data_IF_742560154294
#
_entry.id   IF_742560154294
#
_cell.length_a   1.000
_cell.length_b   1.000
_cell.length_c   1.000
_cell.angle_alpha   90.00
_cell.angle_beta   90.00
_cell.angle_gamma   90.00
#
_symmetry.space_group_name_H-M   'P 1'
#
loop_
_entity.id
_entity.type
_entity.pdbx_description
1 polymer ?
#
# COMPACT_ATOMS: atom_id res chain seq x y z
N UNK A 1 -34.23 -23.37 23.06
CA UNK A 1 -33.21 -24.37 22.52
C UNK A 1 -33.62 -24.86 20.93
N UNK A 2 -34.50 -24.35 20.28
CA UNK A 2 -34.76 -25.27 19.09
C UNK A 2 -33.93 -24.55 17.99
N UNK A 3 -33.30 -23.32 18.42
CA UNK A 3 -33.05 -22.47 17.17
C UNK A 3 -31.45 -22.81 16.69
N UNK A 4 -30.89 -23.56 18.05
CA UNK A 4 -29.47 -23.82 17.93
C UNK A 4 -28.90 -25.05 17.37
N UNK A 5 -30.47 -26.06 17.30
CA UNK A 5 -30.22 -27.55 16.71
C UNK A 5 -30.68 -26.75 15.17
N UNK A 6 -30.96 -25.95 14.72
CA UNK A 6 -31.76 -25.65 13.32
C UNK A 6 -30.31 -24.62 12.70
N UNK A 7 -29.75 -24.49 12.99
CA UNK A 7 -28.61 -23.20 12.71
C UNK A 7 -29.28 -22.16 12.30
N UNK A 8 -30.63 -21.82 12.76
CA UNK A 8 -31.34 -20.77 12.61
C UNK A 8 -31.84 -19.29 13.10
N UNK A 9 -31.09 -18.08 12.89
CA UNK A 9 -30.92 -16.92 13.35
C UNK A 9 -31.27 -15.51 12.33
N UNK A 10 -31.02 -14.44 13.56
CA UNK A 10 -31.09 -13.33 13.03
C UNK A 10 -29.80 -12.68 12.25
N UNK A 11 -30.40 -11.99 11.17
CA UNK A 11 -28.92 -11.03 10.57
C UNK A 11 -29.17 -10.29 10.87
N UNK A 12 -28.81 -9.08 11.53
CA UNK A 12 -28.96 -7.35 11.70
C UNK A 12 -27.88 -6.43 10.60
N UNK A 13 -28.05 -6.00 9.56
CA UNK A 13 -27.13 -5.27 8.86
C UNK A 13 -27.42 -3.88 8.87
N UNK A 14 -25.94 -3.33 9.70
CA UNK A 14 -26.34 -1.60 9.74
C UNK A 14 -25.43 -1.02 8.58
N UNK A 15 -25.83 -0.40 8.12
CA UNK A 15 -25.04 0.85 7.13
C UNK A 15 -25.53 2.19 7.14
N UNK A 16 -24.28 2.90 6.67
CA UNK A 16 -24.17 4.15 6.73
C UNK A 16 -24.74 4.70 5.59
N UNK A 17 -25.82 4.18 5.04
CA UNK A 17 -27.04 4.88 4.01
C UNK A 17 -27.98 5.43 4.50
N UNK A 18 -28.55 5.98 3.59
CA UNK A 18 -29.92 6.84 3.79
C UNK A 18 -31.42 6.50 3.97
N UNK A 19 -31.09 5.03 4.25
CA UNK A 19 -32.06 4.43 4.61
C UNK A 19 -30.85 3.36 5.97
N UNK A 20 -31.56 3.47 6.86
CA UNK A 20 -30.86 2.78 8.02
C UNK A 20 -31.28 1.37 8.16
N UNK A 21 -30.55 0.40 9.46
CA UNK A 21 -30.11 -0.88 9.32
C UNK A 21 -31.25 -1.60 8.82
N UNK A 22 -30.72 -3.28 7.77
CA UNK A 22 -31.42 -4.13 7.70
C UNK A 22 -31.74 -5.46 8.31
N UNK A 23 -32.62 -5.45 8.75
CA UNK A 23 -33.14 -6.86 9.63
C UNK A 23 -34.01 -8.12 8.82
N UNK A 24 -32.76 -8.96 8.70
CA UNK A 24 -33.21 -10.24 8.13
C UNK A 24 -33.92 -11.48 9.56
N UNK A 25 -34.52 -11.63 8.80
CA UNK A 25 -35.11 -13.03 9.86
C UNK A 25 -35.54 -14.52 9.83
N UNK A 26 -34.94 -15.79 10.49
CA UNK A 26 -35.21 -16.64 9.62
C UNK A 26 -33.80 -17.52 8.86
N UNK A 27 -33.15 -16.93 8.58
CA UNK A 27 -31.58 -16.85 7.77
C UNK A 27 -31.18 -18.19 8.35
N UNK A 28 -31.00 -19.25 7.26
CA UNK A 28 -30.26 -20.43 7.87
C UNK A 28 -28.99 -20.11 7.91
N UNK A 29 -28.13 -20.51 8.58
CA UNK A 29 -26.69 -20.14 8.75
C UNK A 29 -26.27 -18.73 9.06
N UNK A 30 -26.68 -18.17 9.86
CA UNK A 30 -26.40 -16.64 9.70
C UNK A 30 -24.66 -16.31 9.95
N UNK A 31 -24.09 -16.98 10.53
CA UNK A 31 -22.50 -17.06 10.59
C UNK A 31 -22.13 -17.18 8.71
N UNK A 32 -22.42 -17.93 8.26
CA UNK A 32 -22.08 -18.17 6.99
C UNK A 32 -22.43 -16.86 6.03
N UNK A 33 -23.50 -16.23 5.85
CA UNK A 33 -24.19 -15.26 5.22
C UNK A 33 -23.18 -13.86 5.89
N UNK A 34 -22.64 -13.76 6.93
CA UNK A 34 -22.01 -12.87 7.76
C UNK A 34 -21.06 -13.12 7.11
N UNK A 35 -19.91 -14.01 7.00
CA UNK A 35 -18.82 -14.61 6.55
C UNK A 35 -18.92 -13.68 5.19
N UNK A 36 -19.95 -14.03 3.90
CA UNK A 36 -20.07 -13.99 2.43
C UNK A 36 -19.76 -12.26 2.68
N UNK A 37 -20.91 -11.45 2.68
CA UNK A 37 -20.73 -10.30 3.18
C UNK A 37 -19.63 -9.59 3.61
N UNK A 38 -18.55 -10.18 4.78
CA UNK A 38 -17.34 -9.56 4.72
C UNK A 38 -16.23 -9.73 4.01
N UNK A 39 -16.23 -11.49 3.14
CA UNK A 39 -15.51 -11.68 2.04
C UNK A 39 -15.80 -10.94 0.81
N UNK A 40 -16.72 -10.07 0.54
CA UNK A 40 -17.14 -9.21 -0.56
C UNK A 40 -16.84 -7.65 -0.12
N UNK A 41 -16.88 -7.41 1.03
CA UNK A 41 -16.04 -6.41 1.88
C UNK A 41 -14.72 -5.95 1.36
N UNK A 42 -14.00 -7.41 1.86
CA UNK A 42 -12.11 -7.46 1.63
C UNK A 42 -12.21 -7.26 0.60
N UNK A 43 -13.03 -8.17 -0.35
CA UNK A 43 -12.66 -8.10 -2.42
C UNK A 43 -12.47 -6.77 -3.01
N UNK A 44 -13.76 -6.11 -2.24
CA UNK A 44 -13.83 -5.08 -2.86
C UNK A 44 -12.46 -3.36 -2.37
N UNK A 45 -11.96 -4.00 -1.27
CA UNK A 45 -11.23 -3.19 -0.52
C UNK A 45 -9.76 -3.58 -0.97
N UNK A 46 -8.89 -4.52 -1.37
CA UNK A 46 -8.18 -5.50 -1.87
C UNK A 46 -7.99 -4.53 -3.43
N UNK A 47 -9.18 -4.23 -4.25
CA UNK A 47 -9.09 -4.51 -5.76
C UNK A 47 -9.63 -2.63 -5.43
N UNK A 48 -9.42 -1.97 -4.89
CA UNK A 48 -9.34 -0.31 -4.57
C UNK A 48 -8.00 0.03 -3.86
N UNK A 49 -7.32 -0.95 -3.42
CA UNK A 49 -5.99 -0.70 -2.61
C UNK A 49 -5.32 -0.99 -3.97
N UNK A 50 -5.53 -2.36 -4.84
CA UNK A 50 -4.26 -2.25 -6.17
C UNK A 50 -4.49 -0.82 -7.02
N UNK A 51 -5.60 -0.48 -7.13
CA UNK A 51 -6.02 0.63 -8.19
C UNK A 51 -5.06 1.68 -7.73
N UNK A 52 -5.52 2.33 -6.49
CA UNK A 52 -4.74 3.44 -5.85
C UNK A 52 -2.84 3.17 -5.97
N UNK A 53 -2.18 1.57 -5.83
CA UNK A 53 -1.12 1.25 -6.27
C UNK A 53 -0.77 1.60 -7.27
N UNK A 54 -1.95 0.93 -8.14
CA UNK A 54 -1.18 1.13 -10.02
C UNK A 54 -1.19 2.22 -10.13
N UNK A 55 -2.12 3.20 -9.62
CA UNK A 55 -2.60 4.80 -9.92
C UNK A 55 -1.23 5.37 -9.24
N UNK A 56 -0.69 5.26 -8.24
CA UNK A 56 0.64 5.59 -7.45
C UNK A 56 1.79 4.99 -8.57
N UNK A 57 2.03 4.31 -8.58
CA UNK A 57 3.14 3.64 -9.38
C UNK A 57 3.28 4.45 -11.01
N UNK A 58 2.20 4.35 -11.54
CA UNK A 58 1.43 5.44 -12.84
C UNK A 58 2.26 6.47 -12.74
N UNK A 59 1.80 6.97 -11.29
CA UNK A 59 1.95 8.86 -11.15
C UNK A 59 3.83 8.60 -11.03
N UNK A 60 4.32 7.81 -10.00
CA UNK A 60 5.54 8.07 -10.24
C UNK A 60 6.46 7.91 -11.50
N UNK A 61 5.65 7.25 -12.42
CA UNK A 61 7.07 6.57 -13.14
C UNK A 61 6.81 7.57 -14.27
N UNK A 62 5.69 8.96 -14.64
CA UNK A 62 5.34 9.77 -14.90
C UNK A 62 6.62 11.02 -14.78
N UNK A 63 7.01 10.91 -13.66
CA UNK A 63 8.20 11.46 -12.43
C UNK A 63 9.17 11.47 -13.06
N UNK A 64 9.73 9.97 -12.59
CA UNK A 64 10.78 9.57 -12.83
C UNK A 64 11.51 9.88 -14.65
N UNK A 65 12.83 10.49 -14.21
CA UNK A 65 13.15 10.39 -15.63
C UNK A 65 13.65 9.05 -16.32
N UNK A 66 13.49 9.23 -17.93
CA UNK A 66 13.56 8.27 -18.29
C UNK A 66 14.96 7.32 -17.77
N UNK A 67 14.82 5.51 -17.99
CA UNK A 67 15.70 5.21 -17.30
C UNK A 67 16.47 5.38 -18.61
N UNK A 68 17.63 6.08 -18.37
CA UNK A 68 18.95 6.90 -18.84
C UNK A 68 19.44 8.01 -18.62
N UNK A 69 19.54 8.35 -17.48
CA UNK A 69 19.72 9.18 -16.33
C UNK A 69 20.12 8.26 -15.01
N UNK A 70 20.77 7.41 -15.04
CA UNK A 70 21.38 7.30 -14.22
C UNK A 70 22.22 8.04 -14.00
N UNK A 71 22.38 8.92 -13.22
CA UNK A 71 22.89 10.13 -12.81
C UNK A 71 24.74 9.77 -12.88
N UNK A 72 25.17 10.25 -13.50
CA UNK A 72 27.02 9.88 -14.01
C UNK A 72 27.61 9.42 -12.92
N UNK A 73 28.62 8.86 -13.10
CA UNK A 73 29.50 9.17 -12.05
C UNK A 73 30.14 9.88 -11.38
N UNK A 74 30.30 10.95 -12.61
CA UNK A 74 30.83 12.55 -12.43
C UNK A 74 29.59 13.18 -11.73
N UNK A 75 27.96 12.88 -11.73
CA UNK A 75 27.29 14.05 -10.59
C UNK A 75 26.73 12.96 -9.92
N UNK A 76 27.29 11.78 -9.46
CA UNK A 76 27.15 11.14 -8.07
C UNK A 76 28.36 12.06 -7.04
N UNK A 77 29.23 12.10 -7.97
CA UNK A 77 30.49 12.88 -6.83
C UNK A 77 30.49 14.22 -6.41
N UNK A 78 29.72 14.59 -7.63
CA UNK A 78 29.40 16.25 -7.41
C UNK A 78 28.20 16.47 -6.36
N UNK A 79 27.33 15.53 -6.23
CA UNK A 79 26.01 15.60 -5.27
C UNK A 79 27.11 15.30 -3.39
N UNK A 80 27.83 14.29 -3.18
CA UNK A 80 28.70 13.99 -2.46
C UNK A 80 29.51 15.10 -2.07
N UNK A 81 30.11 15.83 -2.81
CA UNK A 81 31.23 16.97 -2.04
C UNK A 81 29.98 18.16 -1.92
N UNK A 82 28.97 18.13 -2.66
CA UNK A 82 28.07 19.91 -1.90
C UNK A 82 27.22 18.70 -1.06
N UNK A 83 27.18 17.58 -0.52
CA UNK A 83 26.60 17.01 0.85
C UNK A 83 28.29 17.22 2.35
N UNK A 84 29.10 17.11 1.59
CA UNK A 84 30.08 16.81 2.60
C UNK A 84 30.68 18.60 2.91
N UNK A 85 30.29 19.34 1.68
CA UNK A 85 30.42 20.88 1.81
C UNK A 85 29.75 21.90 3.02
N UNK A 86 28.07 21.13 3.23
CA UNK A 86 26.84 21.23 3.85
C UNK A 86 27.33 20.65 5.36
N UNK A 87 28.17 19.77 5.68
CA UNK A 87 28.45 19.06 6.52
C UNK A 87 27.38 17.75 7.29
N UNK A 88 26.17 17.44 5.82
CA UNK A 88 25.56 16.62 5.99
C UNK A 88 26.63 14.77 6.46
N UNK A 89 28.05 14.48 5.73
CA UNK A 89 28.69 13.73 5.22
C UNK A 89 29.87 13.65 5.62
N UNK A 90 30.13 13.43 6.65
CA UNK A 90 31.93 12.89 7.27
C UNK A 90 33.01 12.88 6.61
N UNK A 91 34.15 13.74 6.75
CA UNK A 91 35.35 13.22 6.06
C UNK A 91 36.13 11.96 5.68
N UNK A 92 35.61 10.93 6.46
CA UNK A 92 34.98 9.61 6.22
C UNK A 92 34.46 8.90 5.30
N UNK A 93 33.18 9.13 5.49
CA UNK A 93 32.37 8.53 4.35
C UNK A 93 32.11 9.31 3.17
N UNK A 94 32.92 10.46 3.25
CA UNK A 94 33.36 10.83 1.33
C UNK A 94 34.39 10.00 1.14
N UNK A 95 34.77 10.25 1.43
CA UNK A 95 36.18 9.36 0.98
C UNK A 95 35.92 7.99 0.75
N UNK A 96 35.53 7.48 1.54
CA UNK A 96 34.88 6.31 1.16
C UNK A 96 33.77 5.76 -0.10
N UNK A 97 32.52 7.07 -0.28
CA UNK A 97 31.73 6.95 -1.41
C UNK A 97 32.30 7.25 -2.60
N UNK A 98 33.48 7.87 -2.53
CA UNK A 98 34.17 8.71 -3.71
C UNK A 98 35.08 7.64 -4.13
N UNK A 99 35.50 7.01 -3.41
CA UNK A 99 36.52 5.29 -3.77
C UNK A 99 35.34 4.66 -4.73
N UNK A 100 34.46 4.47 -3.85
CA UNK A 100 33.15 3.06 -4.42
C UNK A 100 32.95 3.77 -5.84
N UNK A 101 32.49 5.30 -5.91
CA UNK A 101 31.91 5.48 -7.27
C UNK A 101 32.92 5.31 -8.30
N UNK A 102 34.61 5.82 -8.09
CA UNK A 102 35.56 5.76 -8.84
C UNK A 102 36.20 4.35 -9.39
N UNK A 103 35.55 3.75 -8.32
CA UNK A 103 35.91 2.06 -8.31
C UNK A 103 35.03 1.11 -9.31
N UNK A 104 33.80 1.77 -9.64
CA UNK A 104 32.83 1.22 -10.45
C UNK A 104 33.06 1.95 -11.66
N UNK A 105 33.77 2.51 -11.80
CA UNK A 105 34.20 3.49 -13.43
C UNK A 105 34.72 2.38 -14.09
#
# INVERSE_FOLDING_TARGET
MIARTLNNGIVTIESAGETGDSVFENIPDPENVRNVIFKQVDIDKEADSTRDADALAAALRDRLPPPGETSSPKQRLEELEALHADGLVSDEEFEQKRQEILGDL
#
